data_IF_343905494529
#
_entry.id   IF_343905494529
#
_cell.length_a   1.000
_cell.length_b   1.000
_cell.length_c   1.000
_cell.angle_alpha   90.00
_cell.angle_beta   90.00
_cell.angle_gamma   90.00
#
_symmetry.space_group_name_H-M   'P 1'
#
loop_
_entity.id
_entity.type
_entity.pdbx_description
1 polymer ?
#
# COMPACT_ATOMS: atom_id res chain seq x y z
N UNK A 1 -0.78 -11.64 -28.89
CA UNK A 1 -2.02 -10.29 -28.56
C UNK A 1 -2.28 -10.79 -27.20
N UNK A 2 -1.05 -11.78 -26.06
CA UNK A 2 -1.58 -11.67 -25.19
C UNK A 2 -0.70 -10.96 -24.24
N UNK A 3 0.20 -9.93 -24.48
CA UNK A 3 0.95 -9.24 -23.52
C UNK A 3 0.32 -7.57 -23.03
N UNK A 4 -0.70 -7.29 -23.75
CA UNK A 4 -1.33 -6.06 -23.02
C UNK A 4 -2.29 -6.19 -21.63
N UNK A 5 -2.32 -7.56 -21.71
CA UNK A 5 -3.50 -7.73 -20.76
C UNK A 5 -3.02 -8.13 -19.17
N UNK A 6 -1.88 -8.92 -19.41
CA UNK A 6 -1.06 -9.06 -18.20
C UNK A 6 -0.44 -8.14 -17.29
N UNK A 7 -0.24 -6.78 -18.25
CA UNK A 7 0.36 -5.60 -17.33
C UNK A 7 0.02 -4.74 -16.04
N UNK A 8 -1.79 -4.60 -17.08
CA UNK A 8 -2.70 -4.64 -15.86
C UNK A 8 -3.17 -5.38 -14.40
N UNK A 9 -3.42 -6.34 -14.55
CA UNK A 9 -3.23 -7.60 -13.69
C UNK A 9 -2.18 -7.49 -12.71
N UNK A 10 -0.96 -7.45 -13.32
CA UNK A 10 0.32 -7.45 -12.61
C UNK A 10 0.79 -6.35 -11.46
N UNK A 11 0.17 -5.48 -12.31
CA UNK A 11 0.07 -4.24 -11.15
C UNK A 11 -1.13 -4.28 -10.31
N UNK A 12 -2.05 -4.99 -10.34
CA UNK A 12 -3.47 -4.56 -8.82
C UNK A 12 -2.68 -5.98 -8.15
N UNK A 13 -2.16 -6.97 -8.88
CA UNK A 13 -1.37 -7.54 -7.75
C UNK A 13 -0.47 -7.15 -6.99
N UNK A 14 0.53 -6.66 -7.28
CA UNK A 14 1.53 -5.95 -6.71
C UNK A 14 1.19 -4.83 -5.67
N UNK A 15 0.20 -4.06 -6.36
CA UNK A 15 -0.01 -3.11 -5.00
C UNK A 15 -1.28 -3.91 -4.03
N UNK A 16 -1.59 -5.42 -3.90
CA UNK A 16 -2.36 -5.75 -3.37
C UNK A 16 -1.34 -6.38 -2.08
N UNK A 17 -0.61 -6.83 -2.55
CA UNK A 17 0.64 -7.85 -2.18
C UNK A 17 1.45 -6.44 -1.19
N UNK A 18 1.79 -5.08 -1.64
CA UNK A 18 2.36 -4.75 -0.76
C UNK A 18 1.39 -4.46 0.16
N UNK A 19 0.23 -4.50 0.02
CA UNK A 19 -1.10 -4.10 1.43
C UNK A 19 -1.19 -4.81 2.12
N UNK A 20 -0.73 -6.23 1.57
CA UNK A 20 -0.92 -7.39 2.50
C UNK A 20 0.16 -6.97 3.20
N UNK A 21 1.65 -6.83 2.68
CA UNK A 21 2.51 -6.78 3.56
C UNK A 21 2.68 -5.78 4.75
N UNK A 22 2.26 -4.35 4.26
CA UNK A 22 2.06 -3.50 5.18
C UNK A 22 0.92 -4.05 6.28
N UNK A 23 0.06 -4.04 5.92
CA UNK A 23 -0.80 -4.75 6.88
C UNK A 23 -0.21 -5.75 7.99
N UNK A 24 0.22 -7.22 7.51
CA UNK A 24 1.24 -7.93 8.25
C UNK A 24 1.88 -7.43 8.93
N UNK A 25 2.90 -6.50 8.33
CA UNK A 25 4.46 -6.00 9.13
C UNK A 25 3.45 -4.60 10.24
N UNK A 26 2.72 -3.80 10.02
CA UNK A 26 2.31 -3.30 11.05
C UNK A 26 1.46 -4.22 12.69
N UNK A 27 0.44 -4.94 12.18
CA UNK A 27 0.12 -5.81 13.08
C UNK A 27 0.28 -6.70 13.21
N UNK A 28 1.02 -8.03 12.71
CA UNK A 28 2.14 -8.58 12.99
C UNK A 28 3.10 -8.39 13.74
N UNK A 29 3.87 -7.12 13.07
CA UNK A 29 5.17 -6.92 14.04
C UNK A 29 4.94 -6.19 15.11
N UNK A 30 3.43 -5.28 15.36
CA UNK A 30 3.23 -5.01 16.77
C UNK A 30 2.54 -5.91 18.06
N UNK A 31 1.77 -7.14 17.53
CA UNK A 31 1.69 -8.18 18.05
C UNK A 31 2.78 -8.55 18.72
N UNK A 32 3.27 -9.34 17.60
CA UNK A 32 5.33 -10.13 17.85
C UNK A 32 5.61 -9.41 18.81
N UNK A 33 6.12 -7.73 18.55
CA UNK A 33 6.75 -6.87 19.09
C UNK A 33 6.69 -7.00 20.37
N UNK A 34 5.11 -6.59 20.84
CA UNK A 34 4.86 -6.21 22.60
C UNK A 34 4.61 -7.77 23.12
N UNK A 35 4.57 -8.58 22.28
CA UNK A 35 4.50 -10.22 23.12
C UNK A 35 5.57 -10.60 23.46
N UNK A 36 7.01 -10.20 22.96
CA UNK A 36 8.22 -10.41 22.60
C UNK A 36 9.29 -9.64 23.55
N UNK A 37 9.10 -8.46 23.81
CA UNK A 37 9.67 -7.59 24.26
C UNK A 37 10.77 -6.81 23.52
N UNK A 38 10.43 -7.38 22.31
CA UNK A 38 11.53 -6.85 21.53
C UNK A 38 11.15 -5.44 20.98
N UNK A 39 12.59 -4.83 21.20
CA UNK A 39 12.88 -3.27 20.22
C UNK A 39 11.89 -2.08 20.88
N UNK A 40 12.03 -2.41 22.12
CA UNK A 40 11.45 -1.45 23.17
C UNK A 40 12.25 -0.24 23.94
N UNK A 41 13.57 -0.58 23.19
CA UNK A 41 14.24 0.29 23.78
C UNK A 41 14.28 2.11 22.91
N UNK A 42 13.39 3.27 24.40
CA UNK A 42 13.15 4.55 23.72
C UNK A 42 14.29 5.11 22.65
N UNK A 43 14.19 5.35 21.80
CA UNK A 43 14.52 6.25 20.96
C UNK A 43 13.87 7.65 20.26
N UNK A 44 14.54 8.85 21.04
CA UNK A 44 13.68 9.77 20.87
C UNK A 44 12.34 10.07 21.48
N UNK A 45 12.35 9.32 22.41
CA UNK A 45 10.93 9.33 23.35
C UNK A 45 9.80 8.26 22.91
N UNK A 46 9.88 7.45 21.78
CA UNK A 46 9.63 6.09 21.29
C UNK A 46 9.86 5.13 21.02
N UNK A 47 8.99 4.05 21.71
CA UNK A 47 9.63 2.53 21.35
C UNK A 47 10.71 2.44 20.02
N UNK A 48 11.62 1.93 19.76
CA UNK A 48 12.35 2.02 18.39
C UNK A 48 11.28 0.63 17.72
N UNK A 49 10.67 0.04 18.03
CA UNK A 49 9.54 -0.66 17.40
C UNK A 49 8.64 0.40 16.60
N UNK A 50 8.49 1.30 17.66
CA UNK A 50 7.10 2.25 16.72
C UNK A 50 7.79 2.96 15.38
N UNK A 51 9.37 3.66 15.49
CA UNK A 51 9.77 4.30 14.55
C UNK A 51 9.99 2.92 12.76
N UNK A 52 10.17 1.85 13.37
CA UNK A 52 10.16 0.39 12.45
C UNK A 52 8.69 0.59 11.70
N UNK A 53 7.94 0.74 12.18
CA UNK A 53 6.66 0.35 12.11
C UNK A 53 6.05 1.88 10.86
N UNK A 54 6.34 3.02 11.59
CA UNK A 54 6.10 4.07 10.83
C UNK A 54 7.42 3.84 9.45
N UNK A 55 8.26 3.36 9.38
CA UNK A 55 8.90 3.29 8.51
C UNK A 55 8.78 3.02 7.20
N UNK A 56 8.41 1.67 7.99
CA UNK A 56 7.83 0.58 6.64
C UNK A 56 5.83 0.84 6.31
N UNK A 57 4.95 2.01 7.07
CA UNK A 57 4.08 2.30 6.70
C UNK A 57 4.32 2.87 5.84
N UNK A 58 4.91 4.60 6.09
CA UNK A 58 5.71 5.28 5.26
C UNK A 58 6.51 4.94 3.92
N UNK A 59 7.12 4.04 3.98
CA UNK A 59 7.66 3.40 2.53
C UNK A 59 6.60 2.66 1.70
N UNK A 60 5.69 1.78 2.05
CA UNK A 60 4.92 1.17 1.76
C UNK A 60 3.67 2.42 1.23
N UNK A 61 3.33 3.61 1.79
CA UNK A 61 2.46 4.39 1.34
C UNK A 61 2.74 5.12 0.28
N UNK A 62 4.40 4.95 0.16
CA UNK A 62 4.97 6.02 -0.80
C UNK A 62 5.05 5.29 -2.23
N UNK A 63 5.92 3.86 -2.09
CA UNK A 63 5.29 2.84 -3.03
C UNK A 63 3.91 2.95 -3.83
N UNK A 64 2.98 2.84 -2.84
CA UNK A 64 1.27 2.78 -3.56
C UNK A 64 0.66 3.89 -3.95
N UNK A 65 1.63 5.15 -3.65
CA UNK A 65 1.13 6.81 -4.23
C UNK A 65 1.61 6.28 -5.77
N UNK A 66 3.16 5.61 -5.61
CA UNK A 66 4.23 6.28 -7.21
C UNK A 66 3.14 5.01 -7.92
N UNK A 67 2.87 3.81 -7.36
CA UNK A 67 2.29 2.92 -8.48
C UNK A 67 0.69 3.74 -9.01
N UNK A 68 0.00 4.25 -7.91
CA UNK A 68 -1.56 4.60 -8.62
C UNK A 68 -1.05 6.16 -9.25
N UNK A 69 -0.14 6.66 -8.89
CA UNK A 69 -0.11 8.16 -9.91
C UNK A 69 0.73 7.48 -11.02
N UNK A 70 1.36 6.44 -11.49
CA UNK A 70 1.96 5.99 -12.63
C UNK A 70 0.36 5.51 -13.22
N UNK A 71 -0.43 4.49 -12.84
CA UNK A 71 -1.34 4.22 -13.66
C UNK A 71 -2.35 5.26 -13.87
N UNK A 72 -2.64 6.22 -13.34
CA UNK A 72 -3.23 8.13 -13.51
C UNK A 72 -2.51 8.31 -14.76
N UNK A 73 -1.24 8.43 -14.60
CA UNK A 73 -0.72 9.08 -16.04
C UNK A 73 -1.17 7.84 -17.35
N UNK A 74 -0.94 7.03 -17.00
CA UNK A 74 -0.88 6.04 -18.86
C UNK A 74 -2.12 5.67 -18.82
N UNK A 75 -3.06 5.98 -17.83
CA UNK A 75 -4.84 5.91 -18.35
C UNK A 75 -5.31 7.16 -18.87
N UNK A 76 -4.29 8.39 -18.34
CA UNK A 76 -4.92 9.82 -19.59
C UNK A 76 -4.69 9.57 -20.53
N UNK A 77 -3.83 8.84 -21.09
CA UNK A 77 -3.18 8.76 -22.50
C UNK A 77 -3.96 8.16 -22.91
N UNK A 78 -4.10 7.14 -22.81
CA UNK A 78 -4.87 5.67 -23.72
C UNK A 78 -6.37 6.18 -23.57
N UNK A 79 -7.02 7.07 -22.73
CA UNK A 79 -8.37 7.61 -23.08
C UNK A 79 -8.24 8.90 -23.71
N UNK A 80 -7.28 9.63 -23.81
CA UNK A 80 -7.13 10.78 -24.90
C UNK A 80 -6.96 9.93 -26.39
N UNK A 81 -6.59 8.71 -26.73
CA UNK A 81 -6.66 7.87 -27.96
C UNK A 81 -7.62 7.15 -28.44
N UNK A 82 -8.78 7.16 -27.62
CA UNK A 82 -10.18 6.94 -27.60
C UNK A 82 -10.56 5.35 -28.17
N UNK A 83 -9.53 4.59 -28.30
CA UNK A 83 -9.30 3.23 -28.81
C UNK A 83 -9.16 2.11 -27.72
N UNK A 84 -9.82 1.81 -27.09
CA UNK A 84 -9.44 1.19 -25.36
C UNK A 84 -10.91 -0.05 -25.80
N UNK A 85 -10.80 -1.23 -26.04
CA UNK A 85 -11.85 -2.09 -26.07
C UNK A 85 -12.78 -1.93 -24.12
N UNK A 86 -13.83 -2.76 -24.33
CA UNK A 86 -14.81 -2.38 -22.89
C UNK A 86 -13.85 -3.66 -21.93
N UNK A 87 -13.22 -4.25 -22.24
CA UNK A 87 -12.87 -5.31 -21.13
C UNK A 87 -11.35 -4.49 -20.57
N UNK A 88 -10.94 -3.45 -21.43
CA UNK A 88 -9.64 -2.64 -20.91
C UNK A 88 -9.91 -1.97 -20.14
N UNK A 89 -11.55 -0.95 -20.46
CA UNK A 89 -12.03 0.13 -19.67
C UNK A 89 -12.26 -0.96 -17.75
N UNK A 90 -12.70 -2.01 -18.20
CA UNK A 90 -13.37 -2.85 -16.66
C UNK A 90 -11.64 -2.90 -15.73
N UNK A 91 -11.01 -3.60 -16.01
CA UNK A 91 -9.26 -3.80 -15.80
C UNK A 91 -8.90 -2.56 -15.14
N UNK A 92 -9.23 -1.42 -15.84
CA UNK A 92 -8.64 -0.22 -15.76
C UNK A 92 -9.50 0.67 -14.27
N UNK A 93 -10.74 0.21 -14.39
CA UNK A 93 -11.42 0.61 -13.61
C UNK A 93 -11.08 -0.09 -12.17
N UNK A 94 -11.36 -1.63 -12.28
CA UNK A 94 -10.52 -2.73 -11.24
C UNK A 94 -9.54 -1.94 -10.74
N UNK A 95 -8.22 -2.29 -11.30
CA UNK A 95 -7.27 -1.37 -11.35
C UNK A 95 -7.67 -0.30 -10.04
N UNK A 96 -7.83 0.94 -10.59
CA UNK A 96 -7.93 2.06 -10.08
C UNK A 96 -8.85 1.67 -8.52
N UNK A 97 -9.63 0.88 -8.75
CA UNK A 97 -10.96 0.84 -7.45
C UNK A 97 -9.44 0.01 -6.64
N UNK A 98 -8.75 -0.80 -6.41
CA UNK A 98 -7.75 -1.58 -6.33
C UNK A 98 -6.90 -0.74 -5.30
N UNK A 99 -6.03 -0.28 -6.44
CA UNK A 99 -4.96 1.09 -5.71
C UNK A 99 -5.67 1.94 -5.05
N UNK A 100 -6.76 2.68 -5.05
CA UNK A 100 -7.51 3.92 -4.33
C UNK A 100 -7.88 2.90 -2.58
N UNK A 101 -8.57 1.53 -2.74
CA UNK A 101 -8.84 0.88 -1.88
C UNK A 101 -7.65 0.32 -1.04
N UNK A 102 -6.71 -0.22 -1.54
CA UNK A 102 -5.32 -0.09 -1.04
C UNK A 102 -4.12 0.93 -0.44
N UNK A 103 -4.40 2.17 -0.66
CA UNK A 103 -4.45 3.54 -0.70
C UNK A 103 -4.70 4.16 0.90
N UNK A 104 -6.48 4.01 1.02
CA UNK A 104 -7.40 4.51 1.67
C UNK A 104 -7.11 3.42 3.12
N UNK A 105 -7.48 2.04 2.84
CA UNK A 105 -6.89 0.96 3.85
C UNK A 105 -5.57 1.60 4.29
N UNK A 106 -4.02 1.54 3.86
CA UNK A 106 -3.25 1.64 4.66
C UNK A 106 -3.10 3.04 4.95
N UNK A 107 -3.76 4.12 4.89
CA UNK A 107 -4.15 5.44 5.92
C UNK A 107 -4.32 5.03 6.74
N UNK A 108 -5.55 4.23 6.95
CA UNK A 108 -6.54 3.99 7.99
C UNK A 108 -5.73 2.94 8.86
N UNK A 109 -4.79 2.17 8.51
CA UNK A 109 -4.42 0.86 9.15
C UNK A 109 -3.42 2.02 9.71
N UNK A 110 -2.44 2.85 9.67
CA UNK A 110 -1.15 3.82 9.66
C UNK A 110 -1.47 4.41 10.99
N UNK A 111 -2.69 5.48 10.75
CA UNK A 111 -3.11 6.18 11.61
C UNK A 111 -2.73 5.75 13.31
N UNK A 112 -3.30 4.87 13.85
CA UNK A 112 -3.25 4.39 15.12
C UNK A 112 -1.74 4.66 15.88
N UNK A 113 -1.25 4.22 14.82
CA UNK A 113 0.22 4.59 15.01
C UNK A 113 0.82 5.50 15.14
N UNK A 114 0.23 6.35 14.79
CA UNK A 114 0.79 8.06 15.00
C UNK A 114 0.24 8.51 16.33
N UNK A 115 -1.08 8.08 16.76
CA UNK A 115 -1.64 8.67 18.17
C UNK A 115 -2.00 7.78 19.26
N UNK A 116 -1.36 6.66 19.02
CA UNK A 116 -0.97 5.87 20.09
C UNK A 116 0.44 5.36 20.19
N UNK A 117 1.34 5.43 21.46
CA UNK A 117 2.68 4.32 21.43
C UNK A 117 2.34 3.24 21.71
N UNK A 118 2.92 2.18 20.41
CA UNK A 118 3.01 0.95 20.54
C UNK A 118 3.25 0.36 21.79
N UNK A 119 2.65 -0.81 22.53
CA UNK A 119 2.73 -1.65 23.66
C UNK A 119 2.59 -0.54 24.59
N UNK A 120 1.52 0.72 24.67
CA UNK A 120 1.11 1.04 26.19
C UNK A 120 0.41 0.04 26.80
#
# INVERSE_FOLDING_TARGET
MISAHSGGLWRAMIGLVIWMFCFLALYGGHALGCQRAMLLNAVFGLPLLTWLLLLVWLTSLAVLSWLAIRGWSALRVARREGSSPQLSRFMSVLTSTVDIAGLASTVIIGLPLVWIPVCA
#
